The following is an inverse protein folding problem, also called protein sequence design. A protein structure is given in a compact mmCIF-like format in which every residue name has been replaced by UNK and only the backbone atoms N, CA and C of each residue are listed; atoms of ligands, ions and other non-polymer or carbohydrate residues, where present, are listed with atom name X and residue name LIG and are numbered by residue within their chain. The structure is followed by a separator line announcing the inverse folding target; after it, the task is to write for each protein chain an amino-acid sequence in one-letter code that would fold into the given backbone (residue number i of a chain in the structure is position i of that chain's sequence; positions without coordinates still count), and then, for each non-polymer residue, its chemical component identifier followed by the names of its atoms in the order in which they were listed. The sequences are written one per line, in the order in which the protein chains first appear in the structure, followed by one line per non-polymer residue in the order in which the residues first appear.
data_IF_021951975282
#
_entry.id   IF_021951975282
#
_cell.length_a   1.000
_cell.length_b   1.000
_cell.length_c   1.000
_cell.angle_alpha   90.00
_cell.angle_beta   90.00
_cell.angle_gamma   90.00
#
_symmetry.space_group_name_H-M   'P 1'
#
loop_
_entity.id
_entity.type
_entity.pdbx_description
1 polymer ?
#
# COMPACT_ATOMS: atom_id res chain seq x y z
N UNK A 1 -9.78 -16.23 22.19
CA UNK A 1 -8.16 -15.70 22.83
C UNK A 1 -7.84 -14.68 21.52
N UNK A 2 -6.94 -13.98 21.63
CA UNK A 2 -5.98 -12.80 21.27
C UNK A 2 -4.92 -13.68 20.48
N UNK A 3 -4.94 -13.72 18.80
CA UNK A 3 -3.84 -14.49 18.51
C UNK A 3 -2.41 -13.33 18.35
N UNK A 4 -1.26 -14.07 18.12
CA UNK A 4 0.13 -13.09 18.06
C UNK A 4 0.26 -12.75 16.11
N UNK A 5 0.03 -11.09 16.32
CA UNK A 5 1.00 -10.83 15.04
C UNK A 5 1.84 -9.89 15.13
N UNK A 6 2.93 -10.37 15.79
CA UNK A 6 3.96 -9.38 15.84
C UNK A 6 5.10 -9.68 15.00
N UNK A 7 5.06 -11.39 14.33
CA UNK A 7 6.16 -11.52 13.89
C UNK A 7 5.67 -11.26 12.25
N UNK A 8 4.11 -11.19 11.68
CA UNK A 8 3.17 -10.22 10.62
C UNK A 8 3.53 -9.64 10.62
N UNK A 9 3.31 -8.77 11.56
CA UNK A 9 3.74 -6.78 11.17
C UNK A 9 4.93 -6.76 11.15
N UNK A 10 6.03 -7.26 11.71
CA UNK A 10 7.62 -7.32 11.34
C UNK A 10 7.85 -7.75 9.75
N UNK A 11 7.31 -8.52 9.51
CA UNK A 11 7.75 -9.43 7.94
C UNK A 11 6.99 -8.10 6.89
N UNK A 12 5.63 -7.54 7.23
CA UNK A 12 5.09 -6.84 6.45
C UNK A 12 5.54 -5.49 6.49
N UNK A 13 6.34 -5.59 7.34
CA UNK A 13 6.68 -3.74 7.69
C UNK A 13 8.33 -3.65 6.98
N UNK A 14 8.70 -4.77 6.89
CA UNK A 14 10.26 -5.26 6.00
C UNK A 14 10.34 -5.02 5.07
N UNK A 15 9.14 -5.89 4.35
CA UNK A 15 9.13 -5.92 3.40
C UNK A 15 8.23 -4.64 2.31
N UNK A 16 7.19 -3.65 3.36
CA UNK A 16 6.95 -1.88 2.88
C UNK A 16 8.15 -1.50 2.80
N UNK A 17 8.90 -1.82 3.58
CA UNK A 17 10.52 -0.69 3.65
C UNK A 17 11.50 -1.29 2.35
N UNK A 18 11.18 -2.51 2.05
CA UNK A 18 11.72 -3.23 0.89
C UNK A 18 11.37 -2.90 -0.64
N UNK A 19 10.17 -2.47 -0.99
CA UNK A 19 9.26 -2.06 -1.62
C UNK A 19 9.22 -0.64 -1.58
N UNK A 20 9.44 0.27 -0.69
CA UNK A 20 9.92 1.32 -0.76
C UNK A 20 10.74 1.84 -1.17
N UNK A 21 11.92 1.28 -1.15
CA UNK A 21 13.47 1.44 -1.25
C UNK A 21 12.99 1.08 -2.91
N UNK A 22 12.65 0.04 -3.67
CA UNK A 22 12.63 -0.70 -4.73
C UNK A 22 12.00 0.46 -5.76
N UNK A 23 10.83 1.89 -5.07
CA UNK A 23 10.37 2.13 -5.70
C UNK A 23 11.52 3.50 -5.79
N UNK A 24 12.05 3.98 -5.64
CA UNK A 24 13.42 4.90 -6.29
C UNK A 24 14.15 4.21 -7.54
N UNK A 25 14.32 3.00 -7.45
CA UNK A 25 15.12 2.37 -8.77
C UNK A 25 13.94 2.06 -9.45
N UNK A 26 12.64 2.24 -9.06
CA UNK A 26 11.46 2.09 -10.48
C UNK A 26 11.23 3.34 -10.92
N UNK A 27 11.37 4.61 -9.73
CA UNK A 27 11.87 6.43 -10.57
C UNK A 27 12.79 6.28 -11.44
N UNK A 28 14.27 6.26 -11.02
CA UNK A 28 15.02 6.19 -12.13
C UNK A 28 14.49 5.47 -13.67
N UNK A 29 13.88 4.54 -13.05
CA UNK A 29 13.70 3.20 -14.91
C UNK A 29 12.94 4.52 -15.63
N UNK A 30 11.71 5.05 -14.66
CA UNK A 30 10.79 6.14 -15.31
C UNK A 30 11.31 7.08 -15.78
N UNK A 31 12.18 8.04 -14.99
CA UNK A 31 12.73 9.11 -15.30
C UNK A 31 13.69 8.88 -17.02
N UNK A 32 14.45 7.06 -16.73
CA UNK A 32 15.11 7.51 -17.98
C UNK A 32 14.48 6.89 -19.24
N UNK A 33 13.35 6.64 -19.28
CA UNK A 33 12.16 6.58 -20.38
C UNK A 33 11.38 7.61 -20.58
N UNK A 34 11.55 8.48 -19.72
CA UNK A 34 11.17 9.98 -20.27
C UNK A 34 12.29 10.53 -20.91
N UNK A 35 13.31 10.48 -20.54
CA UNK A 35 14.22 11.25 -20.90
C UNK A 35 14.40 10.67 -22.52
N UNK A 36 14.41 9.34 -22.79
CA UNK A 36 15.05 9.06 -24.02
C UNK A 36 13.37 9.60 -25.31
N UNK A 37 12.63 9.25 -24.61
CA UNK A 37 11.51 9.77 -25.26
C UNK A 37 11.28 11.15 -25.96
N UNK A 38 11.66 11.94 -24.79
CA UNK A 38 12.01 13.25 -25.22
C UNK A 38 12.56 13.70 -25.92
N UNK A 39 14.15 12.98 -26.24
CA UNK A 39 15.07 13.15 -27.57
C UNK A 39 14.19 12.90 -28.34
N UNK A 40 13.40 11.66 -28.71
CA UNK A 40 12.95 11.67 -29.97
C UNK A 40 11.99 12.43 -30.31
N UNK A 41 11.66 13.41 -29.48
CA UNK A 41 10.43 14.82 -29.80
C UNK A 41 11.64 15.78 -30.11
N UNK A 42 12.81 16.21 -29.84
CA UNK A 42 13.36 17.63 -29.87
C UNK A 42 14.94 17.15 -30.48
N UNK A 43 15.05 16.27 -30.49
CA UNK A 43 16.70 15.84 -30.58
C UNK A 43 16.89 15.17 -31.92
N UNK A 44 18.44 15.10 -32.63
CA UNK A 44 18.82 14.49 -33.45
C UNK A 44 18.48 13.08 -33.46
N UNK A 45 17.63 12.28 -34.54
CA UNK A 45 17.24 10.96 -34.57
C UNK A 45 18.56 10.18 -35.31
N UNK A 46 19.52 9.54 -34.07
CA UNK A 46 20.58 8.82 -34.70
C UNK A 46 20.77 7.53 -33.90
N UNK A 47 21.81 6.50 -34.56
CA UNK A 47 21.65 4.78 -34.15
C UNK A 47 22.09 5.46 -32.52
N UNK A 48 22.70 6.27 -31.85
CA UNK A 48 22.72 5.87 -30.67
C UNK A 48 22.16 6.17 -29.53
N UNK A 49 21.18 7.12 -29.73
CA UNK A 49 19.63 7.57 -29.79
C UNK A 49 18.66 5.77 -29.70
N UNK A 50 18.79 5.23 -30.79
CA UNK A 50 18.19 3.88 -30.51
C UNK A 50 18.35 2.99 -29.42
N UNK A 51 19.79 2.87 -29.56
CA UNK A 51 20.90 1.94 -28.64
C UNK A 51 20.18 2.22 -27.22
N UNK A 52 19.99 3.58 -27.03
CA UNK A 52 19.54 4.22 -25.29
C UNK A 52 18.56 3.60 -25.54
N UNK A 53 17.31 3.55 -26.30
CA UNK A 53 15.87 3.15 -26.32
C UNK A 53 15.72 1.82 -26.13
N UNK A 54 16.90 0.68 -26.29
CA UNK A 54 16.50 -0.28 -26.63
C UNK A 54 16.84 -0.80 -25.23
N UNK A 55 17.96 -0.18 -24.43
CA UNK A 55 18.42 -0.03 -23.31
C UNK A 55 17.64 0.31 -21.85
N UNK A 56 16.66 1.30 -22.55
CA UNK A 56 15.84 2.13 -21.19
C UNK A 56 14.45 0.80 -21.24
N UNK A 57 13.84 0.30 -22.91
CA UNK A 57 12.97 -0.92 -22.76
C UNK A 57 13.72 -2.03 -21.73
N UNK A 58 14.77 -2.23 -22.40
CA UNK A 58 14.66 -3.44 -21.16
C UNK A 58 15.33 -3.29 -19.93
N UNK A 59 15.58 -2.11 -19.78
CA UNK A 59 16.01 -1.55 -17.90
C UNK A 59 14.27 -1.25 -17.38
N UNK A 60 13.51 -0.82 -18.27
CA UNK A 60 12.28 -0.64 -17.50
C UNK A 60 11.47 -2.63 -17.73
N UNK A 61 11.67 -2.94 -18.31
CA UNK A 61 10.83 -4.15 -18.45
C UNK A 61 11.52 -5.42 -17.47
N UNK A 62 12.90 -5.18 -17.21
CA UNK A 62 13.57 -6.13 -16.11
C UNK A 62 12.80 -5.37 -14.41
N UNK A 63 12.90 -4.20 -14.74
CA UNK A 63 12.36 -3.27 -13.08
C UNK A 63 10.67 -3.47 -12.84
N UNK A 64 10.03 -3.93 -13.86
CA UNK A 64 8.91 -3.67 -14.03
C UNK A 64 8.61 -5.44 -13.47
N UNK A 65 9.22 -6.11 -13.86
CA UNK A 65 9.20 -8.15 -13.70
C UNK A 65 9.85 -7.67 -11.89
N UNK A 66 10.46 -7.27 -11.44
CA UNK A 66 11.23 -7.21 -10.04
C UNK A 66 9.79 -6.63 -9.17
N UNK A 67 9.41 -5.64 -9.94
CA UNK A 67 8.94 -4.55 -9.01
C UNK A 67 6.77 -5.59 -8.55
N UNK A 68 6.71 -6.48 -9.78
CA UNK A 68 5.77 -7.07 -9.86
C UNK A 68 5.67 -8.58 -8.78
N UNK A 69 6.87 -9.22 -8.61
CA UNK A 69 7.19 -9.87 -7.84
C UNK A 69 7.49 -9.67 -6.60
N UNK A 70 7.59 -8.57 -5.92
CA UNK A 70 7.79 -7.43 -4.56
C UNK A 70 6.68 -7.04 -4.40
N UNK A 71 5.57 -6.72 -5.37
CA UNK A 71 4.26 -6.24 -4.81
C UNK A 71 3.48 -7.67 -4.65
N UNK A 72 4.02 -8.27 -5.16
CA UNK A 72 3.05 -9.93 -4.73
C UNK A 72 3.69 -9.94 -3.55
N UNK A 73 4.46 -10.66 -2.95
CA UNK A 73 5.04 -10.29 -1.30
C UNK A 73 4.38 -9.81 -0.69
N UNK A 74 4.45 -7.91 -0.90
CA UNK A 74 4.18 -6.88 0.08
C UNK A 74 2.67 -7.35 0.12
N UNK A 75 1.86 -7.60 -0.88
CA UNK A 75 0.35 -7.66 -0.96
C UNK A 75 0.16 -9.01 0.15
N UNK A 76 0.58 -10.40 0.17
CA UNK A 76 0.44 -11.36 0.90
C UNK A 76 0.73 -10.88 2.46
N UNK A 77 1.91 -10.16 2.56
CA UNK A 77 2.76 -10.01 4.01
C UNK A 77 1.41 -8.96 4.64
N UNK A 78 1.52 -8.06 3.78
CA UNK A 78 -0.03 -6.94 4.57
C UNK A 78 -1.13 -7.32 4.62
N UNK A 79 -1.09 -8.32 4.03
CA UNK A 79 -2.74 -8.66 3.84
C UNK A 79 -2.85 -9.44 5.39
N UNK A 80 -1.86 -10.96 5.12
CA UNK A 80 -2.10 -11.98 6.51
C UNK A 80 -2.05 -11.20 7.47
N UNK A 81 -1.36 -9.83 7.94
CA UNK A 81 -1.38 -8.99 9.21
C UNK A 81 -2.58 -8.38 9.00
N UNK A 82 -2.55 -7.33 8.27
CA UNK A 82 -4.60 -6.96 7.92
C UNK A 82 -5.31 -7.75 8.68
N UNK A 83 -6.05 -8.47 8.24
CA UNK A 83 -6.62 -9.86 8.94
C UNK A 83 -6.43 -10.15 9.78
N UNK A 84 -5.25 -10.27 10.42
CA UNK A 84 -4.78 -10.81 11.96
C UNK A 84 -5.76 -9.63 12.42
N UNK A 85 -4.95 -8.41 12.17
CA UNK A 85 -5.48 -7.42 13.13
C UNK A 85 -7.25 -7.80 12.98
N UNK A 86 -7.75 -7.61 12.30
CA UNK A 86 -9.15 -7.40 12.66
C UNK A 86 -9.89 -8.68 13.06
N UNK A 87 -8.87 -9.77 13.27
CA UNK A 87 -9.86 -10.70 13.71
C UNK A 87 -9.53 -10.71 14.98
N UNK A 88 -8.26 -9.81 15.97
CA UNK A 88 -7.84 -9.86 17.00
C UNK A 88 -8.90 -8.63 17.41
N UNK A 89 -9.35 -7.60 16.98
CA UNK A 89 -10.31 -6.77 17.34
C UNK A 89 -11.64 -7.53 17.50
N UNK A 90 -12.40 -8.22 16.88
CA UNK A 90 -13.39 -8.90 16.83
C UNK A 90 -13.18 -9.88 18.27
N UNK A 91 -12.52 -10.50 18.41
CA UNK A 91 -12.38 -11.27 20.16
C UNK A 91 -12.77 -9.99 20.92
N UNK A 92 -12.28 -8.07 20.91
CA UNK A 92 -12.66 -7.61 22.03
C UNK A 92 -14.27 -6.67 22.08
N UNK A 93 -14.57 -6.94 20.79
CA UNK A 93 -15.72 -6.38 20.36
C UNK A 93 -16.44 -7.29 19.19
N UNK A 94 -18.01 -7.12 19.58
CA UNK A 94 -19.16 -8.16 19.35
C UNK A 94 -19.13 -7.48 17.85
N UNK A 95 -19.83 -6.42 18.25
CA UNK A 95 -20.35 -5.54 16.97
C UNK A 95 -19.38 -4.39 16.01
N UNK A 96 -18.41 -5.15 14.96
CA UNK A 96 -17.87 -4.75 13.95
C UNK A 96 -18.61 -4.91 12.75
N UNK A 97 -18.71 -3.86 11.96
CA UNK A 97 -19.25 -4.05 10.59
C UNK A 97 -19.16 -5.19 9.58
N UNK A 98 -18.11 -5.22 9.46
CA UNK A 98 -17.13 -6.76 8.87
C UNK A 98 -16.87 -8.04 9.14
N UNK A 99 -16.75 -9.18 9.02
CA UNK A 99 -16.19 -10.30 9.23
C UNK A 99 -14.53 -9.96 8.76
N UNK A 100 -13.84 -10.80 9.73
CA UNK A 100 -12.41 -10.93 9.40
C UNK A 100 -12.15 -11.50 7.91
N UNK A 101 -13.06 -12.24 7.10
CA UNK A 101 -12.87 -12.40 5.64
C UNK A 101 -13.20 -11.49 4.87
N UNK A 102 -13.45 -10.56 5.34
CA UNK A 102 -13.83 -9.17 4.21
C UNK A 102 -12.47 -8.17 4.49
N UNK A 103 -11.29 -8.42 5.65
CA UNK A 103 -10.34 -8.03 5.45
C UNK A 103 -9.54 -7.90 4.36
N UNK A 104 -9.27 -9.35 3.41
CA UNK A 104 -8.81 -10.07 2.60
C UNK A 104 -9.86 -9.76 1.54
N UNK A 105 -11.15 -10.24 1.19
CA UNK A 105 -11.99 -10.51 -0.05
C UNK A 105 -11.69 -9.01 -0.73
N UNK A 106 -11.91 -7.75 0.47
CA UNK A 106 -12.38 -6.64 0.17
C UNK A 106 -11.25 -6.22 -1.19
N UNK A 107 -10.08 -6.71 -0.76
CA UNK A 107 -9.37 -6.37 -1.62
C UNK A 107 -8.96 -6.53 -3.39
N UNK A 108 -9.91 -7.73 -3.32
CA UNK A 108 -9.89 -8.65 -4.81
C UNK A 108 -11.22 -8.36 -5.49
N UNK A 109 -12.49 -7.77 -4.97
CA UNK A 109 -13.70 -7.28 -5.18
C UNK A 109 -13.81 -6.12 -5.89
N UNK A 110 -13.97 -5.98 -7.06
CA UNK A 110 -14.10 -5.01 -7.84
C UNK A 110 -15.10 -3.84 -6.86
N UNK A 111 -15.09 -2.60 -7.03
CA UNK A 111 -15.65 -1.49 -6.07
C UNK A 111 -15.82 -1.36 -5.07
N UNK A 112 -15.44 -2.71 -4.19
CA UNK A 112 -15.37 -3.32 -2.69
C UNK A 112 -13.55 -2.51 -2.72
N UNK A 113 -12.46 -2.70 -3.30
CA UNK A 113 -11.73 -2.88 -3.30
C UNK A 113 -11.36 -1.11 -3.41
N UNK A 114 -12.16 -0.24 -3.47
CA UNK A 114 -11.48 1.12 -3.48
C UNK A 114 -12.08 1.96 -1.96
N UNK A 115 -13.41 1.30 -1.47
CA UNK A 115 -13.84 1.37 -0.47
C UNK A 115 -13.49 1.43 0.75
N UNK A 116 -13.79 -0.32 1.05
CA UNK A 116 -13.83 -1.43 1.72
C UNK A 116 -12.49 -1.39 2.91
N UNK A 117 -11.19 -1.87 2.62
CA UNK A 117 -10.15 -2.01 2.94
C UNK A 117 -9.89 -0.46 3.87
N UNK A 118 -10.60 0.86 3.49
CA UNK A 118 -10.42 2.09 3.84
C UNK A 118 -11.02 1.95 5.12
N UNK A 119 -12.17 1.69 5.00
CA UNK A 119 -13.59 1.24 6.46
C UNK A 119 -13.13 0.32 6.93
N UNK A 120 -12.63 -0.57 6.70
CA UNK A 120 -11.85 -1.72 7.77
C UNK A 120 -10.72 -0.95 8.35
N UNK A 121 -9.69 -0.79 7.86
CA UNK A 121 -8.95 0.20 8.41
C UNK A 121 -9.16 1.00 9.40
N UNK A 122 -9.69 2.26 9.22
CA UNK A 122 -10.31 3.23 10.03
C UNK A 122 -11.17 2.63 11.08
N UNK A 123 -11.86 1.44 10.88
CA UNK A 123 -12.38 0.84 12.11
C UNK A 123 -11.49 0.35 13.40
N UNK A 124 -10.81 -0.60 12.48
CA UNK A 124 -9.66 -1.07 13.64
C UNK A 124 -8.93 0.13 14.15
N UNK A 125 -8.75 1.27 13.87
CA UNK A 125 -8.46 2.85 14.45
C UNK A 125 -9.16 3.09 15.87
N UNK A 126 -10.74 3.20 15.44
CA UNK A 126 -11.12 3.78 15.59
C UNK A 126 -12.16 2.81 16.87
N UNK A 127 -12.49 1.79 16.54
CA UNK A 127 -12.49 1.02 17.89
C UNK A 127 -11.58 0.46 18.41
N UNK A 128 -10.22 0.29 18.33
CA UNK A 128 -9.22 0.13 19.01
C UNK A 128 -9.29 1.21 20.28
N UNK A 129 -9.00 2.61 19.80
CA UNK A 129 -9.33 3.65 20.75
C UNK A 129 -10.54 3.53 21.74
N UNK A 130 -11.33 3.53 21.16
CA UNK A 130 -12.61 3.70 21.81
C UNK A 130 -12.85 2.16 23.30
N UNK A 131 -11.89 1.04 22.85
CA UNK A 131 -12.18 0.11 23.86
C UNK A 131 -11.08 0.80 25.07
N UNK A 132 -10.08 1.60 24.51
CA UNK A 132 -9.23 2.14 25.93
C UNK A 132 -10.07 3.45 26.37
N UNK A 133 -11.19 3.51 25.50
CA UNK A 133 -12.13 5.32 26.11
C UNK A 133 -12.72 4.84 27.66
N UNK A 134 -13.39 3.23 26.84
CA UNK A 134 -14.27 2.77 27.54
C UNK A 134 -13.79 2.78 29.15
N UNK A 135 -12.94 1.60 29.04
CA UNK A 135 -11.99 1.83 30.39
C UNK A 135 -11.12 2.41 31.46
N UNK A 136 -11.42 3.63 30.84
CA UNK A 136 -10.62 4.94 31.59
C UNK A 136 -9.28 4.68 31.39
N UNK A 137 -8.45 3.89 30.45
CA UNK A 137 -7.28 3.82 30.17
C UNK A 137 -6.15 5.22 29.04
N UNK A 138 -5.50 5.11 29.19
CA UNK A 138 -4.28 6.21 28.74
C UNK A 138 -4.67 5.63 27.11
N UNK A 139 -5.42 7.02 26.63
CA UNK A 139 -5.78 6.72 25.29
C UNK A 139 -4.71 6.00 23.65
N UNK A 140 -4.66 4.81 23.02
CA UNK A 140 -2.95 5.05 22.40
C UNK A 140 -3.18 5.87 20.93
N UNK A 141 -2.60 6.67 20.66
CA UNK A 141 -2.11 7.95 19.83
C UNK A 141 -2.64 7.14 18.07
N UNK A 142 -3.51 6.37 17.99
CA UNK A 142 -4.02 6.19 16.73
C UNK A 142 -5.28 7.13 15.95
N UNK A 143 -4.55 8.56 15.63
CA UNK A 143 -5.32 9.43 14.60
C UNK A 143 -5.21 8.94 12.99
N UNK A 144 -6.73 8.72 12.93
CA UNK A 144 -6.98 8.07 11.65
C UNK A 144 -6.87 9.39 10.06
N UNK A 145 -6.34 10.30 10.51
CA UNK A 145 -5.94 11.07 9.28
C UNK A 145 -4.99 10.56 8.64
N UNK A 146 -4.33 9.88 9.35
CA UNK A 146 -2.71 9.08 7.89
C UNK A 146 -3.38 7.88 7.66
N UNK A 147 -5.16 7.28 7.92
CA UNK A 147 -5.15 6.45 7.00
C UNK A 147 -5.92 6.83 6.47
N UNK A 148 -6.66 7.91 6.19
CA UNK A 148 -7.20 8.92 4.87
C UNK A 148 -6.26 9.40 4.07
N UNK A 149 -5.24 9.73 4.59
CA UNK A 149 -4.14 10.79 3.41
C UNK A 149 -3.68 9.45 2.92
N UNK A 150 -3.40 8.46 3.45
CA UNK A 150 -2.69 6.67 2.66
C UNK A 150 -3.54 6.44 1.58
N UNK A 151 -4.82 6.19 2.05
CA UNK A 151 -5.79 5.38 1.02
C UNK A 151 -6.11 6.68 -0.11
N UNK A 152 -6.34 7.81 0.55
CA UNK A 152 -6.48 8.99 -0.57
C UNK A 152 -5.31 8.98 -1.82
N UNK A 153 -4.36 8.74 -1.31
CA UNK A 153 -3.27 8.63 -2.42
C UNK A 153 -2.88 7.44 -2.98
N UNK A 154 -3.37 6.20 -2.02
CA UNK A 154 -3.59 4.97 -2.84
C UNK A 154 -4.55 4.98 -3.93
N UNK A 155 -5.71 5.48 -3.67
CA UNK A 155 -6.96 5.71 -4.96
C UNK A 155 -5.93 6.43 -5.88
N UNK A 156 -5.55 8.02 -5.86
CA UNK A 156 -4.78 8.77 -7.08
C UNK A 156 -4.15 7.71 -7.42
N UNK A 157 -3.04 7.34 -7.00
CA UNK A 157 -1.90 6.35 -7.53
C UNK A 157 -2.65 5.28 -8.67
N UNK A 158 -3.88 4.27 -7.93
CA UNK A 158 -4.33 3.68 -8.57
C UNK A 158 -5.49 4.04 -9.86
N UNK A 159 -5.53 5.28 -9.88
CA UNK A 159 -6.91 5.60 -10.99
C UNK A 159 -5.24 6.34 -12.15
N UNK A 160 -4.28 6.76 -11.65
CA UNK A 160 -3.10 7.13 -12.61
C UNK A 160 -2.63 6.19 -13.34
N UNK A 161 -2.23 5.26 -12.51
CA UNK A 161 -1.71 3.76 -13.28
C UNK A 161 -2.53 2.77 -13.74
N UNK A 162 -4.12 2.95 -13.70
CA UNK A 162 -5.10 2.76 -14.41
C UNK A 162 -5.10 2.98 -15.94
N UNK A 163 -5.13 4.53 -16.34
CA UNK A 163 -4.61 5.64 -17.49
C UNK A 163 -3.33 5.08 -17.75
N UNK A 164 -2.40 4.94 -17.15
CA UNK A 164 -1.03 4.31 -17.94
C UNK A 164 -1.20 2.90 -17.80
N UNK A 165 -1.83 2.18 -17.61
CA UNK A 165 -1.83 0.59 -18.15
C UNK A 165 -2.81 0.56 -19.44
N UNK A 166 -3.84 1.58 -19.64
CA UNK A 166 -4.89 2.10 -20.83
C UNK A 166 -4.08 1.90 -21.69
N UNK A 167 -3.24 3.25 -21.82
CA UNK A 167 -2.54 3.99 -23.12
C UNK A 167 -1.38 2.75 -23.65
N UNK A 168 -0.53 1.78 -22.46
CA UNK A 168 0.37 1.13 -22.72
C UNK A 168 -0.06 0.21 -23.83
N UNK A 169 -1.83 -0.51 -23.89
CA UNK A 169 -2.22 -1.27 -24.42
C UNK A 169 -3.10 -0.75 -25.91
N UNK A 170 -2.61 0.53 -26.08
CA UNK A 170 -2.64 1.21 -27.54
C UNK A 170 -1.70 0.33 -28.46
N UNK A 171 -2.01 0.05 -29.61
CA UNK A 171 -1.60 -0.12 -30.87
C UNK A 171 -1.12 1.24 -31.46
N UNK A 172 0.05 0.95 -31.78
CA UNK A 172 0.77 1.79 -32.09
C UNK A 172 0.55 3.83 -32.01
N UNK A 173 1.09 4.10 -30.40
CA UNK A 173 1.04 4.74 -30.26
C UNK A 173 1.80 6.16 -30.47
N UNK A 174 1.37 7.47 -31.04
CA UNK A 174 2.42 8.71 -31.34
C UNK A 174 3.11 9.06 -29.80
N UNK A 175 4.44 9.61 -30.35
CA UNK A 175 5.34 9.48 -29.67
C UNK A 175 4.93 10.56 -28.64
N UNK A 176 4.25 11.46 -28.90
CA UNK A 176 3.58 12.65 -27.75
C UNK A 176 2.89 12.36 -27.06
N UNK A 177 2.15 10.97 -27.30
CA UNK A 177 1.44 10.06 -26.30
C UNK A 177 1.91 9.09 -25.37
N UNK A 178 3.26 8.62 -26.14
CA UNK A 178 4.25 8.13 -25.17
C UNK A 178 4.78 9.07 -24.22
N UNK A 179 5.13 10.08 -24.48
CA UNK A 179 5.78 11.37 -23.77
C UNK A 179 5.06 11.80 -22.55
N UNK A 180 3.48 12.06 -22.55
CA UNK A 180 3.09 12.56 -21.66
C UNK A 180 2.60 11.19 -21.01
N UNK A 181 2.66 9.91 -21.69
CA UNK A 181 2.36 8.89 -20.60
C UNK A 181 3.37 8.48 -19.84
N UNK A 182 4.48 8.55 -20.31
CA UNK A 182 5.82 8.48 -19.34
C UNK A 182 5.87 9.76 -18.17
N UNK A 183 5.16 10.70 -18.51
CA UNK A 183 5.24 12.15 -17.73
C UNK A 183 4.52 11.32 -16.44
N UNK A 184 3.31 10.79 -16.72
CA UNK A 184 1.86 10.58 -15.96
C UNK A 184 2.80 9.57 -15.19
N UNK A 185 3.21 8.50 -15.50
CA UNK A 185 3.99 7.45 -14.96
C UNK A 185 5.05 7.98 -13.94
N UNK A 186 6.23 8.65 -14.20
CA UNK A 186 6.62 9.00 -13.23
C UNK A 186 5.95 9.45 -11.84
N UNK A 187 5.03 10.56 -12.25
CA UNK A 187 4.15 10.79 -11.40
C UNK A 187 3.16 10.27 -10.57
N UNK A 188 2.62 9.53 -10.85
CA UNK A 188 2.20 7.65 -10.22
C UNK A 188 3.20 7.15 -9.31
N UNK A 189 4.37 7.07 -9.68
CA UNK A 189 5.20 6.12 -8.92
C UNK A 189 6.01 7.46 -7.55
N UNK A 190 5.68 8.84 -7.58
CA UNK A 190 6.10 9.48 -6.81
C UNK A 190 4.93 9.76 -5.64
N UNK A 191 3.36 9.43 -6.50
CA UNK A 191 2.32 9.44 -5.54
C UNK A 191 2.26 7.68 -4.97
N UNK A 192 2.89 7.05 -5.33
CA UNK A 192 3.34 5.82 -4.80
C UNK A 192 4.30 5.68 -3.71
N UNK A 193 5.31 5.89 -3.69
CA UNK A 193 6.07 6.70 -2.79
C UNK A 193 5.57 6.95 -1.72
N UNK A 194 4.93 7.99 -1.27
CA UNK A 194 4.14 8.82 -0.87
C UNK A 194 3.41 7.58 -0.14
N UNK A 195 2.29 7.57 -0.71
CA UNK A 195 1.14 6.61 -0.27
C UNK A 195 1.89 5.24 0.28
N UNK A 196 2.88 4.43 -0.42
CA UNK A 196 3.77 3.27 1.16
C UNK A 196 4.19 3.94 2.12
N UNK A 197 4.84 5.06 2.21
CA UNK A 197 5.45 5.67 3.76
C UNK A 197 4.11 5.77 4.57
N UNK A 198 3.57 6.55 3.98
CA UNK A 198 1.96 6.73 5.17
C UNK A 198 1.34 4.65 5.36
N UNK A 199 1.45 3.67 4.48
CA UNK A 199 1.10 2.74 4.49
C UNK A 199 2.03 2.25 6.02
N UNK A 200 3.38 2.30 5.80
CA UNK A 200 4.29 2.11 6.87
C UNK A 200 4.32 2.49 8.05
N UNK A 201 3.28 4.02 8.12
CA UNK A 201 3.44 4.99 8.94
C UNK A 201 2.19 3.92 9.80
N UNK A 202 1.00 3.85 8.98
CA UNK A 202 -0.49 3.00 9.72
C UNK A 202 -0.13 2.07 9.71
N UNK A 203 0.94 0.94 9.45
CA UNK A 203 1.25 -0.58 9.68
C UNK A 203 2.09 -0.33 11.41
N UNK A 204 2.80 0.42 11.51
CA UNK A 204 3.96 0.90 12.73
C UNK A 204 2.88 1.62 14.10
N UNK A 205 2.23 2.13 13.41
CA UNK A 205 1.68 3.24 14.35
C UNK A 205 0.53 2.26 14.82
N UNK A 206 -0.20 0.82 14.49
CA UNK A 206 -1.07 0.24 14.91
C UNK A 206 -0.93 -1.05 15.48
N UNK A 207 0.49 -1.05 15.19
CA UNK A 207 1.53 -2.46 15.65
C UNK A 207 1.84 -2.46 17.00
N UNK A 208 2.45 -0.72 17.23
CA UNK A 208 2.57 -0.57 18.60
C UNK A 208 1.32 -0.80 20.14
N UNK A 209 0.24 -0.73 19.46
CA UNK A 209 -0.76 -1.03 20.12
C UNK A 209 -1.43 -2.02 20.32
N UNK A 210 -0.99 -3.24 18.93
CA UNK A 210 -1.32 -4.57 19.64
C UNK A 210 -1.10 -5.07 20.96
N UNK A 211 0.78 -4.81 21.50
CA UNK A 211 0.33 -5.61 22.72
C UNK A 211 -0.07 -5.22 23.57
N UNK A 212 -0.78 -3.89 23.65
CA UNK A 212 -1.39 -3.01 24.40
C UNK A 212 -3.26 -4.00 25.20
N UNK A 213 -3.29 -4.29 23.84
CA UNK A 213 -4.79 -5.12 23.53
C UNK A 213 -4.70 -6.87 24.21
N UNK A 214 -3.60 -7.03 24.38
CA UNK A 214 -3.36 -8.52 24.83
C UNK A 214 -3.15 -8.49 26.27
N UNK A 215 -3.10 -7.28 27.10
CA UNK A 215 -3.16 -7.21 28.42
C UNK A 215 -4.34 -6.73 28.59
N UNK A 216 -4.79 -5.50 27.70
CA UNK A 216 -6.88 -5.54 28.05
C UNK A 216 -7.44 -6.85 28.03
N UNK A 217 -7.61 -8.08 26.91
CA UNK A 217 -7.94 -9.13 27.45
C UNK A 217 -7.68 -9.88 28.61
N UNK A 218 -6.41 -9.73 29.65
CA UNK A 218 -6.06 -10.53 30.43
C UNK A 218 -7.10 -9.76 31.60
N UNK A 219 -6.54 -8.52 31.42
CA UNK A 219 -7.27 -7.70 32.77
C UNK A 219 -9.07 -8.30 32.95
N UNK A 220 -9.29 -8.46 32.13
CA UNK A 220 -10.91 -8.92 31.72
C UNK A 220 -11.54 -10.22 32.28
N UNK A 221 -10.31 -11.16 31.80
CA UNK A 221 -10.66 -12.66 32.03
C UNK A 221 -10.44 -12.87 33.89
N UNK A 222 -9.30 -12.28 34.09
CA UNK A 222 -8.92 -12.25 35.88
C UNK A 222 -10.49 -10.95 36.43
N UNK A 223 -11.09 -10.07 35.69
CA UNK A 223 -12.07 -9.59 36.80
C UNK A 223 -13.35 -10.34 36.86
N UNK A 224 -13.64 -11.38 35.31
CA UNK A 224 -14.95 -12.27 35.35
C UNK A 224 -14.68 -13.47 36.31
N UNK A 225 -13.57 -13.79 36.55
CA UNK A 225 -13.19 -15.04 37.59
C UNK A 225 -13.34 -14.58 39.18
N UNK A 226 -13.39 -13.34 39.33
CA UNK A 226 -13.27 -12.80 40.38
C UNK A 226 -15.00 -12.56 40.56
#
# INVERSE_FOLDING_TARGET
MLRDNTTRAKNAIIMLWISFAFLFIFLISDIFELYVIREFLVGEIDDELFARAELSDTFSGIVGILWLVIFIIMSILFLMWFRRAYYNLHQLKNNLSYTDGWAVGSWFIPFANWVLPYRIMKEIYDSTRNLFIQRGDIQPKLPTNFVTIWWTFSIISSVVNYFVFRASMLDDPTIEMSYTTSIINVIGTLLLIISLFLCIKVVKDYTKVEPLLSNLQKDETNTNNL
#
